data_IF_517840967108
#
_entry.id   IF_517840967108
#
_cell.length_a   1.000
_cell.length_b   1.000
_cell.length_c   1.000
_cell.angle_alpha   90.00
_cell.angle_beta   90.00
_cell.angle_gamma   90.00
#
_symmetry.space_group_name_H-M   'P 1'
#
loop_
_entity.id
_entity.type
_entity.pdbx_description
1 polymer ?
#
# COMPACT_ATOMS: atom_id res chain seq x y z
N UNK A 1 -1.05 19.97 29.07
CA UNK A 1 -1.09 18.26 28.74
C UNK A 1 0.33 18.36 28.00
N UNK A 2 1.03 17.26 28.64
CA UNK A 2 1.74 16.83 27.48
C UNK A 2 1.25 15.49 26.81
N UNK A 3 1.49 15.38 25.70
CA UNK A 3 1.29 13.46 24.79
C UNK A 3 2.00 13.08 24.12
N UNK A 4 2.44 11.91 24.65
CA UNK A 4 3.18 11.39 23.62
C UNK A 4 2.12 9.89 23.17
N UNK A 5 3.14 9.58 22.06
CA UNK A 5 2.40 8.08 21.26
C UNK A 5 3.34 7.29 21.14
N UNK A 6 3.22 6.19 20.97
CA UNK A 6 4.79 4.84 20.85
C UNK A 6 4.60 4.98 19.20
N UNK A 7 5.54 5.53 18.32
CA UNK A 7 5.69 5.33 17.19
C UNK A 7 5.62 3.88 16.63
N UNK A 8 4.68 3.52 15.99
CA UNK A 8 4.23 2.45 15.08
C UNK A 8 4.96 2.71 14.24
N UNK A 9 5.81 1.13 14.00
CA UNK A 9 6.48 0.89 12.94
C UNK A 9 5.94 0.53 12.12
N UNK A 10 6.25 0.71 10.52
CA UNK A 10 5.31 0.13 9.18
C UNK A 10 6.14 -1.14 8.87
N UNK A 11 5.09 -2.38 9.18
CA UNK A 11 5.38 -3.19 8.73
C UNK A 11 4.64 -3.96 7.59
N UNK A 12 5.12 -3.97 6.38
CA UNK A 12 4.62 -4.20 5.21
C UNK A 12 4.46 -5.98 5.16
N UNK A 13 3.09 -6.65 4.10
CA UNK A 13 2.72 -7.79 4.26
C UNK A 13 4.46 -8.68 3.60
N UNK A 14 4.51 -9.71 4.23
CA UNK A 14 5.84 -10.42 3.45
C UNK A 14 5.83 -10.77 2.41
N UNK A 15 6.64 -11.32 1.38
CA UNK A 15 6.25 -11.45 0.16
C UNK A 15 5.62 -12.94 -0.32
N UNK A 16 5.57 -14.03 0.65
CA UNK A 16 5.01 -15.11 0.98
C UNK A 16 3.42 -15.68 0.29
N UNK A 17 2.91 -13.88 0.56
CA UNK A 17 1.38 -13.86 0.30
C UNK A 17 0.91 -13.26 -0.84
N UNK A 18 1.78 -13.50 -2.01
CA UNK A 18 1.03 -12.40 -3.25
C UNK A 18 0.05 -13.10 -4.16
N UNK A 19 -0.35 -14.59 -3.81
CA UNK A 19 -1.49 -15.19 -3.76
C UNK A 19 -2.71 -14.48 -2.91
N UNK A 20 -2.26 -13.67 -1.79
CA UNK A 20 -3.49 -13.16 -1.60
C UNK A 20 -4.54 -12.39 -2.22
N UNK A 21 -5.97 -13.31 -2.15
CA UNK A 21 -7.25 -12.83 -2.56
C UNK A 21 -7.04 -10.68 -2.47
N UNK A 22 -7.27 -10.20 -2.72
CA UNK A 22 -7.76 -8.68 -2.67
C UNK A 22 -8.80 -8.34 -1.62
N UNK A 23 -9.25 -9.25 -1.12
CA UNK A 23 -9.92 -9.54 0.11
C UNK A 23 -9.60 -9.48 1.69
N UNK A 24 -8.29 -10.26 1.68
CA UNK A 24 -7.34 -10.01 3.44
C UNK A 24 -7.41 -9.17 4.37
N UNK A 25 -8.16 -8.92 4.89
CA UNK A 25 -8.05 -7.22 5.96
C UNK A 25 -6.67 -7.59 6.23
N UNK A 26 -5.63 -6.45 6.51
CA UNK A 26 -4.29 -6.52 7.18
C UNK A 26 -5.12 -6.77 8.72
N UNK A 27 -3.89 -8.11 9.40
CA UNK A 27 -4.29 -8.28 10.57
C UNK A 27 -3.19 -7.02 11.37
N UNK A 28 -3.79 -6.58 12.83
CA UNK A 28 -3.13 -5.72 13.72
C UNK A 28 -2.73 -6.51 14.81
N UNK A 29 -1.46 -5.48 15.05
CA UNK A 29 -0.09 -5.59 16.02
C UNK A 29 -0.26 -4.15 17.09
N UNK A 30 -0.11 -4.49 18.23
CA UNK A 30 0.09 -3.24 18.72
C UNK A 30 1.39 -2.60 18.41
N UNK A 31 1.55 -1.32 18.04
CA UNK A 31 2.69 -0.75 18.02
C UNK A 31 2.99 -0.94 16.28
N UNK A 32 2.09 -1.61 15.47
CA UNK A 32 2.77 -1.79 14.11
C UNK A 32 1.70 -0.77 13.52
N UNK A 33 2.16 -0.84 11.88
CA UNK A 33 1.34 -0.67 10.97
C UNK A 33 1.66 -1.81 9.79
N UNK A 34 0.31 -2.12 10.33
CA UNK A 34 0.43 -3.39 8.95
C UNK A 34 -0.55 -3.12 7.65
N UNK A 35 0.14 -3.43 6.74
CA UNK A 35 -0.48 -3.29 5.68
C UNK A 35 -0.22 -4.36 4.51
N UNK A 36 -0.82 -4.37 3.83
CA UNK A 36 -1.17 -5.18 2.37
C UNK A 36 -1.52 -4.06 1.08
N UNK A 37 -1.86 -4.81 -0.01
CA UNK A 37 -2.32 -3.91 -0.90
C UNK A 37 -3.72 -2.54 -0.98
N UNK A 38 -4.55 -3.31 -0.32
CA UNK A 38 -5.80 -3.13 0.08
C UNK A 38 -6.61 -2.51 1.66
N UNK A 39 -5.45 -2.82 2.73
CA UNK A 39 -5.52 -2.90 4.17
C UNK A 39 -4.72 -2.04 4.73
N UNK A 40 -4.67 -1.16 5.60
CA UNK A 40 -4.18 -1.22 6.95
C UNK A 40 -4.85 -1.53 8.11
N UNK A 41 -4.19 -1.88 8.85
CA UNK A 41 -4.25 -2.20 10.42
C UNK A 41 -3.72 -0.96 11.33
N UNK A 42 -3.20 -0.28 11.81
CA UNK A 42 -2.42 0.61 12.85
C UNK A 42 -3.00 0.61 14.16
N UNK A 43 -2.10 0.08 14.84
CA UNK A 43 -2.60 0.13 16.71
C UNK A 43 -1.51 1.06 17.28
N UNK A 44 -1.84 2.04 17.50
CA UNK A 44 -1.20 2.58 18.16
C UNK A 44 -1.09 3.21 19.89
N UNK A 45 -0.17 3.09 20.98
CA UNK A 45 -0.34 3.72 22.45
C UNK A 45 -0.45 4.98 22.54
N UNK A 46 -1.50 5.67 22.89
CA UNK A 46 -1.05 7.17 23.88
C UNK A 46 -1.15 7.18 25.02
N UNK A 47 -0.01 8.26 25.41
CA UNK A 47 0.23 8.52 26.69
C UNK A 47 0.08 9.83 26.88
N UNK A 48 -0.99 10.69 28.03
CA UNK A 48 -1.15 11.71 28.28
C UNK A 48 -0.57 12.13 29.75
N UNK A 49 0.20 12.67 30.13
CA UNK A 49 0.81 13.90 31.33
C UNK A 49 -0.09 14.92 31.19
N UNK A 50 -1.00 14.94 32.71
CA UNK A 50 -1.93 15.94 33.14
C UNK A 50 -0.48 16.35 34.22
N UNK A 51 -0.57 17.85 33.26
CA UNK A 51 0.59 19.18 34.17
C UNK A 51 -0.05 20.41 34.78
N UNK A 52 0.39 20.76 35.72
CA UNK A 52 -0.04 21.80 36.83
C UNK A 52 0.85 22.70 36.91
N UNK A 53 1.35 24.09 36.48
CA UNK A 53 2.57 24.78 36.70
C UNK A 53 1.97 25.45 38.21
N UNK A 54 3.38 24.66 39.21
CA UNK A 54 2.69 25.70 40.83
C UNK A 54 4.17 26.41 40.84
N UNK A 55 3.85 27.48 41.13
CA UNK A 55 4.92 28.10 41.40
C UNK A 55 6.59 28.22 40.70
N UNK A 56 6.05 27.82 38.91
CA UNK A 56 6.87 28.04 37.82
C UNK A 56 7.45 26.56 37.33
N UNK A 57 6.96 25.73 38.81
CA UNK A 57 7.74 24.41 38.26
C UNK A 57 6.48 23.08 37.66
N UNK A 58 6.71 22.56 36.66
CA UNK A 58 5.57 21.82 36.10
C UNK A 58 5.70 20.35 36.99
N UNK A 59 4.28 20.27 37.76
CA UNK A 59 4.32 19.14 38.77
C UNK A 59 2.89 17.73 37.39
N UNK A 60 3.43 16.93 37.99
CA UNK A 60 2.45 15.60 37.34
C UNK A 60 1.43 15.53 38.42
N UNK A 61 0.22 15.99 38.03
CA UNK A 61 -1.24 15.53 39.08
C UNK A 61 -1.39 14.62 38.33
N UNK A 62 -1.43 13.42 37.53
CA UNK A 62 -1.91 12.73 36.89
C UNK A 62 -2.01 11.74 35.26
N UNK A 63 -1.96 10.98 34.89
CA UNK A 63 -1.53 10.29 33.49
C UNK A 63 -2.94 9.57 33.08
N UNK A 64 -3.05 8.98 31.86
CA UNK A 64 -3.97 8.84 30.41
C UNK A 64 -3.38 7.61 29.51
N UNK A 65 -3.65 6.77 29.54
CA UNK A 65 -2.88 5.49 28.65
C UNK A 65 -4.22 4.71 28.46
N UNK A 66 -4.35 4.62 26.70
CA UNK A 66 -4.64 4.17 25.98
C UNK A 66 -4.51 3.59 24.60
N UNK A 67 -5.24 2.83 24.17
CA UNK A 67 -4.65 2.35 22.80
C UNK A 67 -5.67 2.79 21.47
N UNK A 68 -5.32 3.26 20.43
CA UNK A 68 -6.03 3.45 19.18
C UNK A 68 -5.68 2.36 18.42
N UNK A 69 -6.59 2.17 17.43
CA UNK A 69 -6.78 0.91 16.57
C UNK A 69 -7.60 0.97 15.30
N UNK A 70 -7.14 1.76 14.05
CA UNK A 70 -7.56 1.74 13.08
C UNK A 70 -7.59 0.89 11.75
N UNK A 71 -8.87 0.42 11.16
CA UNK A 71 -8.79 -0.47 10.27
C UNK A 71 -9.29 0.02 8.98
N UNK A 72 -8.23 0.41 8.03
CA UNK A 72 -8.25 0.85 6.97
C UNK A 72 -8.85 0.16 5.61
N UNK A 73 -10.15 0.17 4.72
CA UNK A 73 -10.44 -0.95 3.67
C UNK A 73 -10.06 0.02 2.35
N UNK A 74 -9.38 -0.30 1.44
CA UNK A 74 -9.33 0.48 -0.04
C UNK A 74 -10.42 -0.75 -0.80
N UNK A 75 -11.15 0.04 -2.07
CA UNK A 75 -12.12 -0.26 -2.82
C UNK A 75 -11.25 -0.76 -3.97
N UNK A 76 -11.18 -1.94 -4.93
CA UNK A 76 -10.64 -1.81 -6.05
C UNK A 76 -11.62 -1.28 -7.17
N UNK A 77 -12.80 -1.04 -6.97
CA UNK A 77 -14.14 -0.73 -7.43
C UNK A 77 -14.95 0.64 -7.40
N UNK A 78 -14.07 1.18 -6.27
CA UNK A 78 -14.41 2.84 -5.83
C UNK A 78 -13.47 3.47 -5.10
N UNK A 79 -13.08 4.75 -5.43
CA UNK A 79 -11.93 5.60 -5.13
C UNK A 79 -13.08 6.53 -3.80
N UNK A 80 -14.14 5.64 -3.04
CA UNK A 80 -14.66 6.44 -1.82
C UNK A 80 -14.54 4.79 -0.77
N UNK A 81 -14.25 5.30 0.02
CA UNK A 81 -14.09 4.07 1.33
C UNK A 81 -14.24 4.62 2.39
N UNK A 82 -14.29 3.21 3.54
CA UNK A 82 -14.64 4.09 5.34
C UNK A 82 -13.55 3.10 5.47
N UNK A 83 -12.69 3.99 6.83
CA UNK A 83 -12.25 3.34 7.84
C UNK A 83 -12.87 3.49 9.52
N UNK A 84 -12.57 2.19 9.93
CA UNK A 84 -13.60 2.04 11.61
C UNK A 84 -12.02 2.23 12.14
N UNK A 85 -12.63 3.12 13.48
CA UNK A 85 -11.25 2.82 14.49
C UNK A 85 -11.32 3.12 15.87
N UNK A 86 -10.81 2.19 16.69
CA UNK A 86 -11.42 2.12 18.18
C UNK A 86 -10.29 2.69 18.86
N UNK A 87 -11.25 3.43 20.22
CA UNK A 87 -10.43 4.43 21.53
C UNK A 87 -10.43 3.16 22.25
N UNK A 88 -9.68 2.89 23.23
CA UNK A 88 -10.01 1.74 24.13
C UNK A 88 -10.30 2.60 25.10
N UNK A 89 -10.97 2.08 26.02
CA UNK A 89 -11.26 2.92 27.81
C UNK A 89 -9.37 2.97 28.28
N UNK A 90 -9.28 4.03 28.29
CA UNK A 90 -8.42 4.49 28.96
C UNK A 90 -8.35 3.99 30.35
N UNK A 91 -6.63 3.84 31.28
CA UNK A 91 -6.08 3.66 32.45
C UNK A 91 -6.01 5.13 32.81
N UNK A 92 -6.07 5.60 34.01
CA UNK A 92 -6.13 6.99 34.60
C UNK A 92 -5.45 6.83 35.71
N UNK A 93 -4.72 7.93 36.10
CA UNK A 93 -4.59 8.13 38.01
C UNK A 93 -4.92 9.25 38.01
N UNK A 94 -5.31 9.72 39.40
CA UNK A 94 -5.66 11.11 39.91
C UNK A 94 -6.35 12.04 38.77
N UNK A 95 -5.80 13.42 38.27
CA UNK A 95 -6.22 14.04 37.20
C UNK A 95 -6.57 13.41 35.97
N UNK A 96 -5.68 12.65 35.84
CA UNK A 96 -6.30 11.63 34.39
C UNK A 96 -7.45 11.60 33.95
N UNK A 97 -8.17 11.17 35.15
CA UNK A 97 -9.69 11.18 35.17
C UNK A 97 -10.29 12.53 34.60
N UNK A 98 -11.58 12.34 33.07
CA UNK A 98 -12.41 13.66 32.97
C UNK A 98 -11.49 14.15 31.89
N UNK A 99 -10.35 13.63 31.62
CA UNK A 99 -9.78 13.71 30.20
C UNK A 99 -10.81 13.78 29.05
N UNK A 100 -11.20 15.00 28.20
CA UNK A 100 -11.65 14.47 27.02
C UNK A 100 -11.07 14.23 26.17
N UNK A 101 -11.28 13.60 24.45
CA UNK A 101 -10.48 13.72 23.23
C UNK A 101 -11.27 14.22 22.00
N UNK A 102 -10.99 14.96 21.37
CA UNK A 102 -11.62 15.15 20.02
C UNK A 102 -10.34 14.69 18.71
N UNK A 103 -11.48 13.91 17.84
CA UNK A 103 -10.53 13.44 17.00
C UNK A 103 -10.97 13.80 15.69
N UNK A 104 -9.86 14.55 14.43
CA UNK A 104 -10.11 15.09 13.53
C UNK A 104 -9.13 14.03 12.28
N UNK A 105 -9.15 14.14 11.21
CA UNK A 105 -8.64 13.60 10.11
C UNK A 105 -8.62 14.60 8.90
N UNK A 106 -7.81 14.84 8.26
CA UNK A 106 -7.13 14.94 6.92
C UNK A 106 -6.70 14.51 5.96
N UNK A 107 -7.13 14.29 4.76
CA UNK A 107 -6.41 13.76 3.45
C UNK A 107 -6.00 14.73 2.54
N UNK A 108 -4.92 13.87 1.86
CA UNK A 108 -4.00 14.73 0.51
C UNK A 108 -4.86 13.95 -0.55
N UNK A 109 -4.43 14.19 -1.61
CA UNK A 109 -4.50 13.69 -2.92
C UNK A 109 -5.49 13.79 -3.63
N UNK A 110 -6.39 15.08 -3.17
CA UNK A 110 -8.10 15.04 -4.25
C UNK A 110 -9.40 14.39 -3.02
N UNK A 111 -8.48 13.70 -2.21
CA UNK A 111 -9.13 12.88 -0.89
C UNK A 111 -10.27 13.84 0.15
N UNK A 112 -11.24 13.88 0.38
CA UNK A 112 -12.00 14.67 1.38
C UNK A 112 -11.83 13.25 2.46
N UNK A 113 -11.59 13.30 3.16
CA UNK A 113 -12.02 12.65 5.03
C UNK A 113 -13.04 13.21 5.92
N UNK A 114 -13.70 12.54 6.55
CA UNK A 114 -14.89 12.91 7.42
C UNK A 114 -14.67 12.13 8.56
N UNK A 115 -14.47 12.47 9.91
CA UNK A 115 -14.23 11.97 11.35
C UNK A 115 -16.15 11.92 11.82
N UNK A 116 -16.58 10.37 12.30
CA UNK A 116 -17.60 10.32 12.97
C UNK A 116 -17.33 9.54 14.14
N UNK A 117 -17.34 10.33 15.18
CA UNK A 117 -16.62 10.59 16.59
C UNK A 117 -17.31 11.13 17.41
N UNK A 118 -17.87 10.51 18.81
CA UNK A 118 -18.27 11.79 19.81
C UNK A 118 -17.79 12.94 20.11
N UNK A 119 -18.28 14.08 19.75
CA UNK A 119 -17.44 15.60 20.77
C UNK A 119 -16.90 15.38 22.34
N UNK A 120 -15.92 15.03 22.30
CA UNK A 120 -15.40 15.62 24.21
C UNK A 120 -15.38 14.19 24.47
N UNK A 121 -15.17 13.28 23.94
CA UNK A 121 -15.61 11.80 24.62
C UNK A 121 -14.21 11.29 26.36
N UNK A 122 -14.92 11.32 27.12
CA UNK A 122 -14.36 11.24 28.34
C UNK A 122 -13.77 10.19 28.49
N UNK A 123 -12.09 9.66 28.13
CA UNK A 123 -11.37 8.76 27.65
C UNK A 123 -11.40 7.91 28.82
N UNK A 124 -12.04 7.80 30.15
CA UNK A 124 -11.82 6.90 31.03
C UNK A 124 -13.70 6.66 31.47
N UNK A 125 -14.47 7.26 30.60
CA UNK A 125 -15.89 6.62 30.85
C UNK A 125 -16.34 5.14 30.05
N UNK A 126 -15.82 5.30 28.80
CA UNK A 126 -15.83 4.02 28.50
C UNK A 126 -15.04 3.62 26.86
N UNK A 127 -14.62 2.63 26.30
CA UNK A 127 -14.09 2.68 24.80
C UNK A 127 -14.99 3.13 24.04
N UNK A 128 -14.35 3.81 23.19
CA UNK A 128 -15.97 4.42 21.68
C UNK A 128 -14.98 4.16 20.39
N UNK A 129 -16.06 3.33 19.55
CA UNK A 129 -15.79 3.27 18.36
C UNK A 129 -16.22 4.57 17.25
N UNK A 130 -15.47 5.04 16.74
CA UNK A 130 -15.29 5.81 15.47
C UNK A 130 -15.20 5.49 13.80
N UNK A 131 -15.63 6.11 12.98
CA UNK A 131 -15.22 5.93 11.68
C UNK A 131 -14.48 7.29 11.01
N UNK A 132 -14.25 7.13 10.13
CA UNK A 132 -13.44 8.06 8.90
C UNK A 132 -14.38 7.73 7.44
N UNK A 133 -14.62 8.97 6.84
CA UNK A 133 -15.69 9.00 5.54
C UNK A 133 -14.38 9.28 4.72
N UNK A 134 -14.32 8.69 3.70
CA UNK A 134 -13.03 8.94 2.61
C UNK A 134 -13.76 9.04 1.08
N UNK A 135 -13.72 10.58 0.66
CA UNK A 135 -14.55 11.05 -0.65
C UNK A 135 -13.74 11.46 -1.61
N UNK A 136 -13.69 10.54 -2.93
CA UNK A 136 -12.47 11.48 -4.10
C UNK A 136 -13.35 11.27 -5.47
N UNK A 137 -13.08 12.03 -5.65
CA UNK A 137 -13.11 12.33 -7.54
C UNK A 137 -12.19 12.12 -7.96
N UNK A 138 -12.02 11.35 -9.23
CA UNK A 138 -11.39 11.11 -10.31
C UNK A 138 -12.06 11.02 -11.82
N UNK A 139 -11.24 11.88 -12.66
CA UNK A 139 -11.87 12.00 -14.11
C UNK A 139 -11.38 10.49 -14.26
N UNK A 140 -12.00 9.84 -15.75
CA UNK A 140 -11.07 9.09 -16.60
C UNK A 140 -10.12 9.42 -17.16
N UNK A 141 -8.85 7.71 -16.96
CA UNK A 141 -7.70 8.08 -17.39
C UNK A 141 -6.94 8.98 -16.30
N UNK A 142 -6.79 9.09 -15.51
CA UNK A 142 -6.29 9.97 -14.19
C UNK A 142 -5.64 9.27 -12.82
N UNK A 143 -4.91 9.51 -12.70
CA UNK A 143 -4.35 9.12 -11.45
C UNK A 143 -4.02 10.56 -10.26
N UNK A 144 -4.00 10.08 -9.41
CA UNK A 144 -4.26 11.07 -8.21
C UNK A 144 -2.76 11.25 -7.56
N UNK A 145 -2.17 12.18 -6.87
CA UNK A 145 -1.02 12.04 -6.26
C UNK A 145 -1.06 11.17 -4.85
N UNK A 146 -0.47 10.50 -4.81
CA UNK A 146 -0.04 9.25 -3.71
C UNK A 146 -0.17 10.63 -1.98
N UNK A 147 -1.20 9.89 -1.52
CA UNK A 147 -1.46 10.72 -0.23
C UNK A 147 -1.72 9.54 0.98
N UNK A 148 -1.74 10.62 2.18
CA UNK A 148 -1.96 9.96 3.25
C UNK A 148 -3.03 10.91 4.43
N UNK A 149 -3.36 9.98 5.09
CA UNK A 149 -4.31 10.66 6.53
C UNK A 149 -3.87 11.02 7.24
N UNK A 150 -3.71 12.55 7.92
CA UNK A 150 -3.47 12.90 9.15
C UNK A 150 -4.55 12.73 10.59
N UNK A 151 -4.34 12.13 11.26
CA UNK A 151 -4.88 12.19 12.36
C UNK A 151 -4.46 13.14 13.11
N UNK A 152 -5.71 13.54 14.04
CA UNK A 152 -5.01 15.11 14.82
C UNK A 152 -6.09 14.34 16.08
N UNK A 153 -5.47 14.36 17.17
CA UNK A 153 -5.92 13.88 18.27
C UNK A 153 -5.61 15.23 19.77
N UNK A 154 -6.74 16.23 20.01
CA UNK A 154 -6.94 17.07 20.78
C UNK A 154 -7.53 16.25 22.01
N UNK A 155 -6.97 16.59 23.13
CA UNK A 155 -7.31 16.56 24.49
C UNK A 155 -7.44 17.89 25.22
N UNK A 156 -8.70 17.64 25.86
CA UNK A 156 -9.21 18.91 27.08
C UNK A 156 -9.63 18.26 28.45
N UNK A 157 -9.37 18.91 29.15
CA UNK A 157 -9.60 19.41 30.72
C UNK A 157 -9.58 20.56 31.53
N UNK A 158 -11.31 20.58 32.04
CA UNK A 158 -11.05 22.09 33.04
C UNK A 158 -10.27 22.54 33.92
N UNK A 159 -10.00 23.47 34.10
CA UNK A 159 -8.69 24.32 34.24
C UNK A 159 -7.05 23.59 33.80
N UNK A 160 -7.16 23.32 32.28
CA UNK A 160 -5.73 22.47 32.27
C UNK A 160 -5.34 23.21 30.61
N UNK A 161 -4.37 23.31 29.95
CA UNK A 161 -3.87 23.82 28.57
C UNK A 161 -4.42 22.65 27.95
N UNK A 162 -4.78 22.29 26.65
CA UNK A 162 -4.93 21.22 25.84
C UNK A 162 -3.64 20.89 25.49
N UNK A 163 -3.15 19.41 25.15
CA UNK A 163 -2.98 18.55 24.99
C UNK A 163 -3.32 18.26 23.21
N UNK A 164 -2.00 17.95 22.43
CA UNK A 164 -2.11 17.57 21.13
C UNK A 164 -1.32 16.15 20.41
N UNK A 165 -1.62 15.12 19.45
CA UNK A 165 -1.02 14.51 18.79
C UNK A 165 -1.26 14.21 17.37
N UNK A 166 -0.53 14.00 16.31
CA UNK A 166 -0.61 13.93 15.21
C UNK A 166 0.13 12.61 14.67
N UNK A 167 -0.92 11.96 13.98
CA UNK A 167 0.31 10.51 13.12
C UNK A 167 -0.40 10.24 12.17
N UNK A 168 -0.03 9.47 11.03
CA UNK A 168 -0.10 9.15 9.22
C UNK A 168 -0.24 7.67 9.29
N UNK A 169 -1.60 7.74 8.42
CA UNK A 169 -2.08 6.34 8.02
C UNK A 169 -0.98 5.88 6.93
N UNK A 170 -0.88 4.97 6.40
CA UNK A 170 -0.43 4.68 5.10
C UNK A 170 -0.47 4.96 4.37
N UNK A 171 0.62 5.22 2.85
CA UNK A 171 0.05 6.15 1.75
C UNK A 171 -0.26 5.59 1.24
N UNK A 172 -1.29 6.00 0.44
CA UNK A 172 -2.54 5.17 -0.63
C UNK A 172 -2.08 6.53 -1.74
N UNK A 173 -3.01 5.92 -2.94
CA UNK A 173 -2.72 6.58 -4.03
C UNK A 173 -4.40 5.61 -4.47
N UNK A 174 -5.45 6.92 -5.41
CA UNK A 174 -6.58 6.64 -5.94
C UNK A 174 -5.95 6.88 -7.23
N UNK A 175 -6.92 5.72 -8.31
CA UNK A 175 -6.62 6.10 -9.96
C UNK A 175 -8.22 5.82 -10.58
N UNK A 176 -8.28 6.35 -11.84
CA UNK A 176 -9.40 5.96 -12.52
C UNK A 176 -8.70 5.68 -14.24
N UNK A 177 -7.30 5.26 -14.28
CA UNK A 177 -6.79 5.06 -14.97
C UNK A 177 -7.33 3.75 -16.22
N UNK A 178 -7.85 2.73 -15.64
CA UNK A 178 -8.14 2.08 -16.58
C UNK A 178 -9.93 1.58 -16.81
N UNK A 179 -10.40 2.80 -16.44
CA UNK A 179 -12.06 3.02 -16.60
C UNK A 179 -12.58 2.02 -17.92
N UNK A 180 -13.84 1.07 -17.71
CA UNK A 180 -14.55 0.98 -18.26
C UNK A 180 -15.41 -0.18 -17.90
N UNK A 181 -15.02 -1.35 -17.20
CA UNK A 181 -15.41 -2.50 -16.83
C UNK A 181 -15.28 -2.77 -15.61
N UNK A 182 -16.24 -3.38 -14.77
CA UNK A 182 -16.25 -3.90 -12.85
C UNK A 182 -15.19 -4.00 -12.56
N UNK A 183 -14.05 -4.57 -13.09
CA UNK A 183 -12.96 -4.85 -12.52
C UNK A 183 -11.50 -3.82 -12.72
N UNK A 184 -12.00 -2.74 -13.55
CA UNK A 184 -11.10 -1.70 -13.86
C UNK A 184 -11.57 0.14 -13.40
N UNK A 185 -12.62 0.11 -12.58
CA UNK A 185 -13.23 1.20 -12.55
C UNK A 185 -12.38 1.79 -11.19
N UNK A 186 -12.42 3.25 -10.77
CA UNK A 186 -11.74 4.04 -10.48
C UNK A 186 -11.91 3.32 -8.95
N UNK A 187 -10.33 3.68 -8.09
CA UNK A 187 -10.51 2.43 -6.72
C UNK A 187 -9.00 2.98 -6.41
N UNK A 188 -8.45 2.50 -5.74
CA UNK A 188 -7.30 2.91 -4.70
C UNK A 188 -6.19 2.02 -3.84
N UNK A 189 -5.37 1.88 -3.92
CA UNK A 189 -4.22 1.27 -3.60
C UNK A 189 -3.23 2.13 -2.87
N UNK A 190 -2.19 0.71 -1.82
CA UNK A 190 -1.47 1.23 -0.53
C UNK A 190 0.09 0.81 -1.71
N UNK A 191 0.28 2.23 -2.75
CA UNK A 191 1.18 1.69 -3.94
C UNK A 191 2.52 1.62 -3.47
N UNK A 192 3.24 1.79 -2.05
CA UNK A 192 4.31 0.85 -1.62
C UNK A 192 4.65 0.06 -1.42
N UNK A 193 3.26 -1.40 -1.61
CA UNK A 193 3.35 -2.48 -1.13
C UNK A 193 3.12 -3.34 -2.50
N UNK A 194 4.31 -4.30 -2.47
CA UNK A 194 4.67 -5.08 -3.75
C UNK A 194 3.23 -5.86 -3.88
N UNK A 195 3.50 -6.28 -4.78
CA UNK A 195 2.10 -7.48 -5.77
C UNK A 195 2.86 -8.37 -6.47
N UNK A 196 2.03 -9.22 -6.63
CA UNK A 196 2.50 -10.77 -7.67
C UNK A 196 1.62 -10.62 -9.34
N UNK A 197 2.61 -11.11 -10.15
CA UNK A 197 1.65 -11.26 -11.70
C UNK A 197 1.94 -12.68 -11.75
N UNK A 198 0.73 -13.71 -11.95
CA UNK A 198 1.73 -15.09 -12.14
C UNK A 198 1.66 -15.32 -13.55
N UNK A 199 2.98 -15.90 -13.86
CA UNK A 199 3.46 -16.62 -15.55
C UNK A 199 3.42 -18.11 -15.77
N UNK A 200 2.95 -18.82 -14.09
CA UNK A 200 2.53 -20.18 -14.53
C UNK A 200 1.78 -20.74 -15.02
N UNK A 201 2.47 -21.42 -16.03
CA UNK A 201 1.48 -22.38 -16.98
C UNK A 201 1.55 -22.17 -18.01
N UNK A 202 2.46 -20.41 -18.30
CA UNK A 202 3.18 -20.08 -19.38
C UNK A 202 4.35 -20.62 -19.81
N UNK A 203 4.24 -21.79 -20.53
CA UNK A 203 4.72 -22.79 -20.07
C UNK A 203 6.54 -22.44 -20.62
N UNK A 204 7.11 -21.63 -21.74
CA UNK A 204 8.40 -20.80 -21.96
C UNK A 204 8.81 -19.98 -21.21
N UNK A 205 7.72 -19.25 -21.07
CA UNK A 205 8.32 -18.02 -20.07
C UNK A 205 8.46 -18.46 -18.79
N UNK A 206 7.49 -18.97 -18.53
CA UNK A 206 7.64 -19.47 -16.92
C UNK A 206 9.17 -20.00 -16.95
N UNK A 207 9.46 -21.44 -17.67
CA UNK A 207 10.69 -21.80 -17.79
C UNK A 207 11.89 -21.00 -17.81
N UNK A 208 11.35 -19.90 -18.50
CA UNK A 208 12.86 -18.86 -19.35
C UNK A 208 13.15 -18.05 -17.50
N UNK A 209 12.07 -17.47 -17.03
CA UNK A 209 12.17 -16.94 -15.61
C UNK A 209 12.54 -17.77 -14.81
N UNK A 210 12.47 -19.20 -14.31
CA UNK A 210 13.20 -19.95 -13.34
C UNK A 210 14.44 -20.30 -14.14
N UNK A 211 14.72 -20.57 -14.71
CA UNK A 211 16.16 -20.72 -15.42
C UNK A 211 16.87 -19.59 -15.07
N UNK A 212 16.69 -18.58 -15.63
CA UNK A 212 17.04 -16.94 -14.95
C UNK A 212 17.74 -16.99 -13.30
N UNK A 213 16.68 -17.63 -12.72
CA UNK A 213 16.35 -17.71 -11.10
C UNK A 213 17.79 -18.96 -10.52
N UNK A 214 17.77 -20.29 -11.64
CA UNK A 214 18.34 -20.72 -11.12
C UNK A 214 20.17 -20.59 -11.25
N UNK A 215 20.07 -19.57 -12.04
CA UNK A 215 21.41 -19.06 -12.66
C UNK A 215 22.03 -17.90 -11.75
N UNK A 216 21.11 -16.97 -11.02
CA UNK A 216 21.39 -16.54 -10.10
C UNK A 216 20.41 -15.38 -10.20
N UNK A 217 20.02 -14.77 -11.62
CA UNK A 217 18.96 -13.92 -11.64
C UNK A 217 18.19 -13.64 -10.21
N UNK A 218 17.68 -12.45 -9.64
CA UNK A 218 17.02 -12.43 -8.67
C UNK A 218 15.78 -10.95 -8.51
N UNK A 219 16.14 -10.38 -9.37
CA UNK A 219 15.11 -9.34 -9.59
C UNK A 219 13.87 -9.73 -9.75
N UNK A 220 12.78 -9.09 -9.48
CA UNK A 220 11.31 -9.54 -9.42
C UNK A 220 11.18 -11.17 -8.89
N UNK A 221 11.89 -11.83 -8.18
CA UNK A 221 12.03 -13.43 -7.51
C UNK A 221 11.07 -12.80 -6.02
N UNK A 222 10.28 -13.34 -5.69
CA UNK A 222 9.23 -13.08 -4.68
C UNK A 222 9.66 -13.76 -3.34
N UNK A 223 11.01 -14.72 -3.42
CA UNK A 223 11.19 -15.72 -2.55
C UNK A 223 13.08 -15.19 -2.10
N UNK A 224 12.98 -13.70 -2.39
CA UNK A 224 14.39 -13.59 -1.40
C UNK A 224 15.12 -12.23 -2.59
N UNK A 225 14.34 -11.83 -3.72
CA UNK A 225 14.40 -10.98 -5.16
C UNK A 225 14.27 -9.65 -4.62
N UNK A 226 14.65 -8.95 -5.18
CA UNK A 226 14.31 -7.45 -5.46
C UNK A 226 13.38 -7.53 -6.20
N UNK A 227 12.27 -6.42 -5.78
CA UNK A 227 10.73 -6.50 -6.50
C UNK A 227 10.85 -5.39 -7.77
N UNK A 228 10.66 -5.82 -9.34
CA UNK A 228 10.30 -4.81 -10.37
C UNK A 228 9.37 -3.83 -10.24
N UNK A 229 9.74 -3.17 -10.98
CA UNK A 229 8.68 -1.37 -10.96
C UNK A 229 8.27 -1.16 -12.34
N UNK A 230 7.26 -1.43 -12.13
CA UNK A 230 5.95 -0.58 -13.08
C UNK A 230 6.51 0.17 -13.89
N UNK A 231 6.16 -0.07 -15.28
CA UNK A 231 6.81 1.41 -16.34
C UNK A 231 5.76 1.50 -17.26
N UNK A 232 4.97 3.15 -17.23
CA UNK A 232 3.59 2.98 -17.89
C UNK A 232 4.17 4.15 -19.48
N UNK A 233 5.56 4.10 -19.62
CA UNK A 233 5.44 4.49 -20.67
C UNK A 233 6.03 3.89 -21.90
N UNK A 234 4.89 3.79 -23.17
CA UNK A 234 4.88 2.97 -23.97
C UNK A 234 6.41 3.48 -25.12
N UNK A 235 6.88 4.44 -25.10
CA UNK A 235 8.00 4.88 -25.67
C UNK A 235 9.48 4.10 -25.08
N UNK A 236 9.26 4.12 -23.73
CA UNK A 236 10.20 3.60 -23.28
C UNK A 236 10.11 1.94 -23.04
N UNK A 237 9.03 1.70 -23.07
CA UNK A 237 8.33 -0.02 -23.06
C UNK A 237 9.05 -0.68 -24.84
N UNK A 238 8.84 0.47 -25.62
CA UNK A 238 9.36 0.18 -27.32
C UNK A 238 10.94 0.08 -27.29
N UNK A 239 11.59 0.99 -26.24
CA UNK A 239 12.74 1.17 -26.68
C UNK A 239 13.53 -0.10 -25.61
N UNK A 240 13.24 -0.30 -24.32
CA UNK A 240 13.67 -1.52 -23.92
C UNK A 240 13.59 -3.03 -24.48
N UNK A 241 12.25 -3.03 -24.95
CA UNK A 241 12.22 -4.36 -26.27
C UNK A 241 13.35 -4.38 -27.04
N UNK A 242 12.87 -3.26 -27.79
CA UNK A 242 14.64 -3.40 -28.97
C UNK A 242 15.59 -3.62 -28.38
N UNK A 243 16.14 -2.89 -27.39
CA UNK A 243 17.37 -3.54 -26.78
C UNK A 243 17.87 -4.96 -26.70
N UNK A 244 16.83 -5.43 -26.83
CA UNK A 244 16.99 -7.15 -26.03
C UNK A 244 16.52 -8.02 -26.89
N UNK A 245 15.22 -7.56 -27.67
CA UNK A 245 14.87 -8.66 -28.33
C UNK A 245 14.89 -8.76 -30.32
N UNK A 246 16.03 -9.28 -30.54
CA UNK A 246 16.95 -9.52 -31.77
C UNK A 246 14.93 -9.09 -32.75
N UNK A 247 15.62 -8.96 -34.13
CA UNK A 247 14.31 -8.74 -35.12
C UNK A 247 13.69 -9.83 -35.45
N UNK A 248 14.53 -11.01 -35.38
CA UNK A 248 13.71 -12.22 -36.07
C UNK A 248 14.60 -13.50 -35.12
N UNK A 249 13.25 -14.35 -34.85
CA UNK A 249 13.82 -15.48 -34.14
C UNK A 249 14.78 -16.30 -34.84
N UNK A 250 15.82 -17.34 -34.31
CA UNK A 250 16.82 -18.78 -34.64
C UNK A 250 15.96 -19.42 -35.29
N UNK A 251 16.14 -19.79 -36.47
CA UNK A 251 15.94 -20.96 -37.44
C UNK A 251 15.15 -22.06 -36.73
N UNK A 252 15.59 -22.86 -35.66
CA UNK A 252 15.18 -23.18 -34.46
C UNK A 252 13.42 -23.15 -33.80
N UNK A 253 14.14 -22.27 -33.40
CA UNK A 253 12.93 -21.46 -32.77
C UNK A 253 11.45 -21.12 -34.10
N UNK A 254 11.82 -20.60 -35.22
CA UNK A 254 10.88 -21.05 -35.73
C UNK A 254 10.33 -22.13 -36.60
N UNK A 255 11.19 -22.43 -36.69
CA UNK A 255 10.47 -24.20 -37.14
C UNK A 255 9.57 -24.75 -35.50
N UNK A 256 9.74 -24.78 -34.48
CA UNK A 256 8.79 -24.46 -33.38
C UNK A 256 7.61 -23.61 -33.26
N UNK A 257 8.04 -23.10 -34.23
CA UNK A 257 6.77 -21.59 -34.27
C UNK A 257 6.69 -20.86 -33.23
N UNK A 258 7.80 -20.72 -32.30
CA UNK A 258 8.48 -19.78 -31.63
C UNK A 258 8.88 -18.68 -32.13
N UNK A 259 8.05 -17.71 -32.78
CA UNK A 259 8.47 -16.56 -33.45
C UNK A 259 8.03 -14.83 -32.97
N UNK A 260 7.61 -14.55 -30.98
CA UNK A 260 7.68 -13.94 -30.59
C UNK A 260 8.96 -14.29 -29.53
N UNK A 261 9.84 -12.89 -30.13
CA UNK A 261 10.02 -12.62 -28.07
C UNK A 261 9.61 -12.19 -27.01
N UNK A 262 10.05 -12.83 -25.89
CA UNK A 262 9.58 -12.43 -24.99
C UNK A 262 10.51 -11.86 -24.06
N UNK A 263 10.91 -11.18 -22.71
CA UNK A 263 12.20 -10.38 -22.58
C UNK A 263 11.95 -10.18 -20.41
N UNK A 264 12.46 -11.08 -20.20
CA UNK A 264 13.04 -10.89 -18.51
C UNK A 264 14.02 -9.78 -17.87
N UNK A 265 14.04 -8.75 -17.49
CA UNK A 265 12.51 -8.16 -16.76
C UNK A 265 12.25 -8.03 -17.54
N UNK A 266 10.61 -7.46 -17.47
CA UNK A 266 9.61 -7.07 -18.85
C UNK A 266 9.96 -6.10 -19.10
N UNK A 267 9.98 -5.43 -20.44
CA UNK A 267 9.94 -4.13 -21.68
C UNK A 267 9.30 -3.15 -20.49
N UNK A 268 7.84 -3.39 -20.40
CA UNK A 268 7.27 -2.77 -19.27
C UNK A 268 7.46 -2.22 -17.73
N UNK A 269 9.09 -3.11 -17.94
CA UNK A 269 9.25 -2.14 -16.15
C UNK A 269 10.68 -1.35 -16.56
N UNK A 270 10.90 -0.54 -15.52
CA UNK A 270 11.81 -0.07 -15.08
C UNK A 270 13.40 -0.36 -15.38
N UNK A 271 13.28 -1.75 -14.60
CA UNK A 271 14.59 -3.12 -15.06
C UNK A 271 14.33 -3.86 -16.23
N UNK A 272 13.64 -3.40 -17.33
CA UNK A 272 13.44 -3.64 -18.34
C UNK A 272 14.94 -3.73 -19.49
N UNK A 273 15.15 -4.00 -20.93
CA UNK A 273 15.91 -3.89 -21.60
C UNK A 273 16.88 -4.39 -20.87
N UNK A 274 18.36 -3.25 -21.07
CA UNK A 274 19.08 -3.03 -20.56
C UNK A 274 19.40 -2.53 -19.28
N UNK A 275 18.96 -2.36 -18.63
CA UNK A 275 19.34 -1.64 -16.98
C UNK A 275 20.07 -2.37 -15.98
N UNK A 276 19.56 -3.60 -16.14
CA UNK A 276 20.48 -4.65 -15.03
C UNK A 276 21.34 -5.53 -16.21
N UNK A 277 22.33 -5.92 -15.06
CA UNK A 277 23.35 -6.88 -16.06
C UNK A 277 22.92 -8.22 -16.79
N UNK A 278 23.80 -8.35 -17.78
CA UNK A 278 22.86 -9.91 -18.74
C UNK A 278 22.72 -11.13 -17.81
N UNK A 279 23.79 -10.90 -16.90
CA UNK A 279 23.49 -12.21 -15.90
C UNK A 279 21.78 -12.21 -15.06
N UNK A 280 21.38 -10.98 -14.75
CA UNK A 280 19.57 -10.56 -14.44
C UNK A 280 18.48 -10.58 -15.52
N UNK A 281 19.14 -11.28 -16.62
CA UNK A 281 17.89 -11.30 -17.93
C UNK A 281 18.05 -12.05 -18.89
N UNK A 282 16.50 -12.56 -19.22
CA UNK A 282 16.40 -13.22 -19.90
C UNK A 282 15.74 -13.02 -21.26
N UNK A 283 15.94 -13.82 -22.11
CA UNK A 283 15.14 -13.75 -23.70
C UNK A 283 14.57 -15.22 -24.05
N UNK A 284 13.66 -15.29 -24.35
CA UNK A 284 12.79 -16.68 -24.51
C UNK A 284 11.94 -16.43 -25.88
N UNK A 285 12.02 -17.34 -26.36
CA UNK A 285 11.57 -17.43 -27.83
C UNK A 285 10.12 -18.13 -27.64
N UNK A 286 8.85 -17.66 -27.78
CA UNK A 286 7.57 -18.14 -27.56
C UNK A 286 6.64 -17.96 -28.85
N UNK A 287 5.65 -19.11 -28.66
CA UNK A 287 4.55 -19.00 -29.56
C UNK A 287 4.04 -17.44 -29.31
N UNK A 288 3.41 -16.75 -30.51
CA UNK A 288 2.39 -15.60 -30.55
C UNK A 288 1.41 -15.50 -29.41
N UNK A 289 0.34 -16.66 -29.15
CA UNK A 289 -0.12 -17.07 -28.15
C UNK A 289 0.43 -17.10 -26.64
N UNK A 290 0.87 -17.30 -26.50
CA UNK A 290 1.76 -17.69 -25.33
C UNK A 290 2.24 -16.18 -24.85
N UNK A 291 2.68 -15.06 -25.59
CA UNK A 291 3.02 -13.84 -25.52
C UNK A 291 2.04 -12.98 -25.39
N UNK A 292 0.78 -13.29 -26.25
CA UNK A 292 -0.37 -12.78 -25.73
C UNK A 292 -1.48 -13.17 -24.67
N UNK A 293 -0.96 -14.44 -23.73
CA UNK A 293 -1.69 -14.51 -22.92
C UNK A 293 -1.04 -14.57 -22.32
N UNK A 294 0.37 -13.68 -21.31
CA UNK A 294 0.97 -13.25 -21.08
C UNK A 294 0.63 -11.56 -20.39
N UNK A 295 0.40 -10.87 -21.72
CA UNK A 295 -0.05 -9.18 -22.00
C UNK A 295 -1.44 -9.18 -21.46
N UNK A 296 -2.22 -10.13 -21.74
CA UNK A 296 -3.89 -10.33 -21.08
C UNK A 296 -3.77 -10.44 -19.41
N UNK A 297 -3.11 -11.49 -18.83
CA UNK A 297 -2.54 -11.27 -17.51
C UNK A 297 -2.23 -10.02 -16.78
N UNK A 298 -1.19 -9.59 -17.60
CA UNK A 298 -0.07 -8.06 -16.57
C UNK A 298 -1.34 -7.37 -17.00
N UNK A 299 -2.37 -6.95 -18.20
CA UNK A 299 -3.13 -6.18 -18.05
C UNK A 299 -4.73 -6.30 -16.88
N UNK A 300 -4.82 -7.33 -16.79
CA UNK A 300 -5.87 -7.93 -15.82
C UNK A 300 -5.25 -7.23 -14.61
N UNK A 301 -4.32 -8.14 -14.07
CA UNK A 301 -3.65 -7.59 -13.18
C UNK A 301 -2.75 -6.44 -12.38
N UNK A 302 -2.83 -5.43 -13.46
CA UNK A 302 -2.79 -4.13 -13.40
C UNK A 302 -4.30 -2.84 -12.94
N UNK A 303 -5.14 -3.96 -13.55
CA UNK A 303 -6.20 -3.26 -13.19
C UNK A 303 -7.11 -3.48 -11.80
N UNK A 304 -7.04 -5.23 -11.91
CA UNK A 304 -7.17 -5.22 -10.46
C UNK A 304 -6.92 -4.75 -9.05
N UNK A 305 -4.86 -4.88 -9.34
CA UNK A 305 -3.79 -4.32 -8.48
C UNK A 305 -4.12 -2.84 -8.11
N UNK A 306 -4.87 -2.10 -9.27
CA UNK A 306 -4.10 -0.64 -9.30
C UNK A 306 -2.91 -0.62 -9.55
N UNK A 307 -1.86 -1.37 -10.14
CA UNK A 307 -0.69 -0.85 -10.43
C UNK A 307 -0.52 0.42 -11.22
N UNK A 308 0.40 1.32 -11.44
CA UNK A 308 0.61 2.62 -11.16
C UNK A 308 2.01 2.48 -11.85
N UNK A 309 2.88 3.28 -12.59
CA UNK A 309 4.02 4.08 -12.84
C UNK A 309 4.93 4.15 -11.43
N UNK A 310 5.81 3.21 -11.61
CA UNK A 310 6.91 3.34 -10.01
C UNK A 310 6.29 2.01 -8.68
N UNK A 311 4.75 1.73 -9.13
CA UNK A 311 4.61 0.29 -8.33
C UNK A 311 5.64 -0.65 -8.17
N UNK A 312 5.96 -1.17 -7.25
CA UNK A 312 6.85 -2.49 -7.09
C UNK A 312 6.29 -3.95 -6.78
N UNK A 313 6.47 -4.55 -7.87
CA UNK A 313 5.92 -6.12 -8.12
C UNK A 313 6.82 -7.16 -8.13
N UNK A 314 6.85 -8.93 -8.12
CA UNK A 314 7.01 -9.50 -8.51
C UNK A 314 6.67 -10.45 -9.39
N UNK A 315 7.15 -11.39 -9.71
CA UNK A 315 6.76 -12.44 -10.80
C UNK A 315 6.90 -13.57 -9.94
N UNK A 316 5.58 -14.40 -10.04
CA UNK A 316 5.42 -15.83 -10.08
C UNK A 316 5.53 -16.55 -11.13
N UNK A 317 6.77 -17.42 -10.87
CA UNK A 317 6.88 -18.67 -12.15
C UNK A 317 6.97 -19.91 -11.40
#
# INVERSE_FOLDING_TARGET
MRVTVSSATRVQAQANGFAASPAANATCTINKIMVNRFSECEWVSVHVDVIKVINGKPELEGTVDFDVKHQMTLKTNSANWSEKFHVSKARTTRAGSGVAVNITAASGGGTKATVHFPKGHILSSGAADGTVGYATSIAPKKINPKAKTTYAYTFTKPGYSPGSVTYNSAVYRCDNYYGSSKASRAGCAIPDVPTGVSMVGLARIDEGIRKLRANGGHYGDPNGGKPLHWMINKKQEAANRKAVCPSSAPADMKRAGRTSCDEYPFASSHEGGTHLPAKQREITWVKVSENKSQGGRITAWRGQMHVMDGDPFYVIA
#
